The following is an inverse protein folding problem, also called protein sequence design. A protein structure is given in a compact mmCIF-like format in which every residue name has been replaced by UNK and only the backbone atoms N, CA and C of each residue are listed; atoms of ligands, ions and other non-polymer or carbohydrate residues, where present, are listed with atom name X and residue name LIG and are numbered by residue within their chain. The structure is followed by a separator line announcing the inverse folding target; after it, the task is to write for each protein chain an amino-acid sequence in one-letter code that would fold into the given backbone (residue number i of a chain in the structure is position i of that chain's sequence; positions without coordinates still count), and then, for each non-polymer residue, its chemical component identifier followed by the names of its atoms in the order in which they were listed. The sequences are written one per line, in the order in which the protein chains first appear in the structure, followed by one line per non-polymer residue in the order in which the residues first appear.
data_IF_169868172980
#
_entry.id   IF_169868172980
#
_cell.length_a   1.000
_cell.length_b   1.000
_cell.length_c   1.000
_cell.angle_alpha   90.00
_cell.angle_beta   90.00
_cell.angle_gamma   90.00
#
_symmetry.space_group_name_H-M   'P 1'
#
loop_
_entity.id
_entity.type
_entity.pdbx_description
1 polymer ?
#
# COMPACT_ATOMS: atom_id res chain seq x y z
N UNK A 1 -4.75 -17.77 -15.91
CA UNK A 1 -5.12 -16.33 -16.01
C UNK A 1 -3.93 -15.79 -16.90
N UNK A 2 -4.71 -14.65 -17.96
CA UNK A 2 -3.71 -14.10 -19.23
C UNK A 2 -2.78 -12.89 -18.41
N UNK A 3 -1.76 -13.10 -18.43
CA UNK A 3 -0.81 -12.15 -18.71
C UNK A 3 -1.08 -10.87 -17.79
N UNK A 4 -1.38 -10.63 -16.61
CA UNK A 4 -1.18 -9.46 -16.26
C UNK A 4 -0.18 -8.13 -16.22
N UNK A 5 -0.48 -7.53 -16.89
CA UNK A 5 0.78 -6.65 -17.30
C UNK A 5 1.32 -5.86 -15.91
N UNK A 6 2.25 -5.87 -16.21
CA UNK A 6 2.87 -5.69 -14.43
C UNK A 6 3.22 -4.54 -14.58
N UNK A 7 2.01 -3.44 -13.81
CA UNK A 7 1.50 -1.72 -13.79
C UNK A 7 2.66 -1.42 -12.58
N UNK A 8 3.61 -2.19 -12.27
CA UNK A 8 4.67 -2.31 -10.98
C UNK A 8 4.74 -0.70 -10.84
N UNK A 9 4.68 0.39 -11.39
CA UNK A 9 4.61 1.73 -11.24
C UNK A 9 3.21 2.10 -10.68
N UNK A 10 2.35 1.60 -11.04
CA UNK A 10 0.79 1.97 -10.49
C UNK A 10 0.62 1.69 -8.51
N UNK A 11 1.40 0.18 -8.58
CA UNK A 11 1.41 -0.17 -6.95
C UNK A 11 2.08 0.65 -6.08
N UNK A 12 3.11 1.06 -6.66
CA UNK A 12 4.60 2.56 -6.37
C UNK A 12 3.47 3.25 -5.78
N UNK A 13 2.77 3.93 -6.88
CA UNK A 13 2.02 5.33 -6.57
C UNK A 13 1.03 5.19 -5.24
N UNK A 14 0.23 3.48 -5.29
CA UNK A 14 -0.72 3.20 -4.36
C UNK A 14 0.19 2.86 -2.74
N UNK A 15 1.02 2.52 -2.94
CA UNK A 15 2.20 2.14 -1.41
C UNK A 15 2.51 3.50 -1.20
N UNK A 16 2.97 4.50 -2.01
CA UNK A 16 3.45 6.14 -0.93
C UNK A 16 2.07 7.04 -0.63
N UNK A 17 1.02 6.56 -1.52
CA UNK A 17 -0.37 7.09 -0.94
C UNK A 17 -0.79 6.34 0.21
N UNK A 18 -0.41 4.97 0.72
CA UNK A 18 -0.80 4.30 1.39
C UNK A 18 0.16 4.28 2.76
N UNK A 19 1.38 4.68 2.51
CA UNK A 19 2.43 4.94 3.74
C UNK A 19 2.30 6.50 4.16
N UNK A 20 1.66 7.07 3.10
CA UNK A 20 1.42 9.29 3.78
C UNK A 20 0.38 8.80 4.81
N UNK A 21 -0.64 8.06 4.31
CA UNK A 21 -1.96 7.62 5.14
C UNK A 21 -1.50 6.55 6.40
N UNK A 22 -1.04 6.24 6.62
CA UNK A 22 -0.44 5.27 7.31
C UNK A 22 0.05 6.81 8.76
N UNK A 23 1.23 6.88 7.50
CA UNK A 23 1.98 8.28 9.23
C UNK A 23 1.07 9.22 9.37
N UNK A 24 0.36 9.65 8.22
CA UNK A 24 -1.23 10.74 9.06
C UNK A 24 -1.92 9.98 10.19
N UNK A 25 -2.15 9.28 9.77
CA UNK A 25 -2.68 7.90 11.15
C UNK A 25 -1.92 8.22 12.55
N UNK A 26 -0.74 7.71 12.24
CA UNK A 26 0.44 7.71 13.39
C UNK A 26 -0.02 9.28 14.08
N UNK A 27 0.65 9.83 13.29
CA UNK A 27 0.64 11.42 13.71
C UNK A 27 -1.06 12.00 14.44
N UNK A 28 -1.82 11.70 13.81
CA UNK A 28 -3.43 12.12 14.29
C UNK A 28 -4.09 11.60 15.53
N UNK A 29 -3.09 10.02 15.96
CA UNK A 29 -3.45 9.38 17.12
C UNK A 29 -4.89 8.27 16.65
N UNK A 30 -4.78 8.03 15.69
CA UNK A 30 -6.04 7.51 15.08
C UNK A 30 -6.11 5.97 16.02
N UNK A 31 -6.91 5.81 16.34
CA UNK A 31 -7.30 4.15 17.34
C UNK A 31 -7.42 3.56 15.99
N UNK A 32 -7.50 3.84 14.57
CA UNK A 32 -8.07 2.56 13.57
C UNK A 32 -6.81 2.57 13.03
N UNK A 33 -5.86 3.01 12.84
CA UNK A 33 -4.25 2.77 12.41
C UNK A 33 -4.12 1.23 11.96
N UNK A 34 -4.41 0.10 12.57
CA UNK A 34 -4.29 -1.34 12.35
C UNK A 34 -5.29 -1.70 11.15
N UNK A 35 -6.40 -0.97 10.34
CA UNK A 35 -6.74 -1.29 9.86
C UNK A 35 -5.99 -0.36 8.18
N UNK A 36 -5.24 0.54 8.16
CA UNK A 36 -4.25 1.30 6.92
C UNK A 36 -3.43 -0.24 6.64
N UNK A 37 -2.58 -0.79 8.33
CA UNK A 37 -1.56 -1.98 7.80
C UNK A 37 -1.90 -3.32 6.86
N UNK A 38 -2.63 -3.76 6.76
CA UNK A 38 -3.31 -4.80 5.32
C UNK A 38 -3.12 -3.71 4.02
N UNK A 39 -3.39 -2.82 4.06
CA UNK A 39 -3.32 -2.01 2.15
C UNK A 39 -1.96 -1.55 2.35
N UNK A 40 -1.11 -0.99 3.20
CA UNK A 40 0.24 -0.75 3.29
C UNK A 40 1.20 -2.13 2.98
N UNK A 41 0.74 -3.68 3.49
CA UNK A 41 1.46 -4.25 2.98
C UNK A 41 0.97 -4.87 1.67
N UNK A 42 0.04 -4.88 1.46
CA UNK A 42 -0.40 -5.41 0.20
C UNK A 42 -0.45 -4.89 -1.09
N UNK A 43 -0.04 -3.00 -0.69
CA UNK A 43 0.44 -2.12 -1.78
C UNK A 43 1.81 -2.90 -2.10
N UNK A 44 2.77 -3.02 -0.65
CA UNK A 44 4.00 -2.89 -1.04
C UNK A 44 4.38 -4.59 -1.85
N UNK A 45 4.17 -5.51 -1.76
CA UNK A 45 3.96 -6.74 -2.14
C UNK A 45 3.76 -6.40 -3.85
N UNK A 46 2.89 -5.80 -4.11
CA UNK A 46 2.34 -6.04 -6.08
C UNK A 46 3.48 -4.80 -6.10
N UNK A 47 3.94 -3.81 -5.44
CA UNK A 47 4.78 -2.81 -6.04
C UNK A 47 6.24 -3.92 -5.88
N UNK A 48 6.71 -4.33 -5.59
CA UNK A 48 7.87 -5.89 -5.42
C UNK A 48 8.01 -6.21 -6.56
N UNK A 49 6.51 -6.50 -7.52
CA UNK A 49 6.07 -7.55 -7.90
C UNK A 49 6.05 -8.94 -7.70
N UNK A 50 6.38 -9.23 -6.30
CA UNK A 50 6.50 -10.68 -5.77
C UNK A 50 5.13 -11.55 -5.98
N UNK A 51 3.77 -11.04 -6.18
CA UNK A 51 2.68 -11.80 -6.35
C UNK A 51 2.02 -10.91 -7.66
#
# INVERSE_FOLDING_TARGET
MEQTKKHTGFWWLVFLASTAALIFAIYSHWEWLTLILPFQTTSFVKAMNIM
#
